data_IF_532632673549
#
_entry.id   IF_532632673549
#
_cell.length_a   1.000
_cell.length_b   1.000
_cell.length_c   1.000
_cell.angle_alpha   90.00
_cell.angle_beta   90.00
_cell.angle_gamma   90.00
#
_symmetry.space_group_name_H-M   'P 1'
#
loop_
_entity.id
_entity.type
_entity.pdbx_description
1 polymer ?
#
# COMPACT_ATOMS: atom_id res chain seq x y z
N UNK A 1 3.17 3.59 24.35
CA UNK A 1 2.09 3.90 23.85
C UNK A 1 1.28 3.28 22.52
N UNK A 2 0.46 3.44 22.71
CA UNK A 2 -0.34 2.67 22.17
C UNK A 2 -1.17 3.28 21.25
N UNK A 3 -0.84 2.57 19.94
CA UNK A 3 -1.34 3.66 18.82
C UNK A 3 -2.13 2.67 18.09
N UNK A 4 -3.87 3.30 18.62
CA UNK A 4 -5.18 2.53 17.96
C UNK A 4 -4.62 2.64 16.47
N UNK A 5 -5.32 1.52 15.96
CA UNK A 5 -5.33 1.32 14.38
C UNK A 5 -6.31 1.59 14.06
N UNK A 6 -6.00 2.46 12.67
CA UNK A 6 -6.48 2.90 11.43
C UNK A 6 -7.77 1.84 11.06
N UNK A 7 -8.81 2.92 10.55
CA UNK A 7 -9.86 2.46 9.31
C UNK A 7 -8.84 1.98 8.18
N UNK A 8 -7.93 2.80 7.61
CA UNK A 8 -6.67 2.51 6.48
C UNK A 8 -5.50 3.05 6.86
N UNK A 9 -4.85 1.93 6.17
CA UNK A 9 -3.45 1.55 6.76
C UNK A 9 -2.37 1.73 5.67
N UNK A 10 -1.76 1.60 5.17
CA UNK A 10 -0.57 1.68 4.31
C UNK A 10 0.78 1.03 4.88
N UNK A 11 0.92 0.31 4.29
CA UNK A 11 2.27 -0.20 4.34
C UNK A 11 3.40 -0.23 3.17
N UNK A 12 4.35 1.23 3.31
CA UNK A 12 5.76 1.10 2.75
C UNK A 12 6.73 0.25 2.58
N UNK A 13 6.57 -0.84 1.50
CA UNK A 13 7.03 -2.05 1.81
C UNK A 13 7.07 -3.37 0.74
N UNK A 14 7.65 -4.11 0.65
CA UNK A 14 7.26 -4.79 -0.67
C UNK A 14 8.20 -6.27 -0.42
N UNK A 15 8.48 -7.05 0.56
CA UNK A 15 8.44 -8.30 0.87
C UNK A 15 7.41 -9.39 1.86
N UNK A 16 7.81 -10.22 1.81
CA UNK A 16 6.47 -11.11 2.24
C UNK A 16 6.29 -10.65 4.30
N UNK A 17 7.28 -9.86 4.74
CA UNK A 17 7.00 -9.19 5.76
C UNK A 17 5.61 -8.54 5.63
N UNK A 18 5.49 -7.96 4.35
CA UNK A 18 4.68 -6.76 4.27
C UNK A 18 3.52 -7.17 4.48
N UNK A 19 3.29 -8.32 3.20
CA UNK A 19 1.70 -9.01 3.57
C UNK A 19 1.40 -9.55 4.69
N UNK A 20 2.43 -10.01 5.36
CA UNK A 20 2.24 -10.79 7.06
C UNK A 20 1.80 -9.45 7.71
N UNK A 21 2.00 -8.20 7.60
CA UNK A 21 1.52 -7.68 8.22
C UNK A 21 0.28 -6.80 7.85
N UNK A 22 0.11 -7.19 6.66
CA UNK A 22 -1.24 -6.49 6.23
C UNK A 22 -2.33 -7.23 6.53
N UNK A 23 -1.92 -8.84 6.89
CA UNK A 23 -3.13 -9.72 7.38
C UNK A 23 -3.21 -9.57 8.61
N UNK A 24 -2.29 -9.23 9.63
CA UNK A 24 -2.30 -9.01 10.71
C UNK A 24 -3.52 -7.41 10.91
N UNK A 25 -3.31 -6.56 10.05
CA UNK A 25 -3.90 -5.28 10.13
C UNK A 25 -5.23 -5.33 9.69
N UNK A 26 -5.67 -6.62 8.64
CA UNK A 26 -7.06 -6.65 8.81
C UNK A 26 -7.61 -7.57 9.91
N UNK A 27 -6.93 -8.37 10.60
CA UNK A 27 -7.30 -9.08 11.89
C UNK A 27 -7.45 -8.07 12.86
N UNK A 28 -6.60 -7.09 12.97
CA UNK A 28 -6.93 -6.24 14.08
C UNK A 28 -8.02 -5.15 13.95
N UNK A 29 -8.68 -5.12 12.88
CA UNK A 29 -10.19 -4.23 12.58
C UNK A 29 -9.72 -3.05 11.33
N UNK A 30 -8.68 -3.00 10.64
CA UNK A 30 -8.66 -2.61 9.82
C UNK A 30 -9.53 -2.64 8.61
N UNK A 31 -10.04 -1.64 7.83
CA UNK A 31 -11.28 -1.98 6.95
C UNK A 31 -10.44 -1.90 5.25
N UNK A 32 -9.59 -1.48 5.30
CA UNK A 32 -8.74 -2.05 3.75
C UNK A 32 -7.36 -1.26 3.99
N UNK A 33 -6.39 -2.17 3.88
CA UNK A 33 -4.79 -2.25 4.02
C UNK A 33 -4.15 -1.55 2.37
N UNK A 34 -3.65 -1.14 2.55
CA UNK A 34 -2.55 -0.76 1.21
C UNK A 34 -1.36 -0.82 0.68
N UNK A 35 -0.84 -1.49 0.57
CA UNK A 35 1.02 -2.22 0.44
C UNK A 35 1.54 -1.39 -0.79
N UNK A 36 2.49 -0.81 -0.62
CA UNK A 36 3.15 -0.18 -1.93
C UNK A 36 4.47 -0.97 -1.95
N UNK A 37 4.43 -1.63 -2.98
CA UNK A 37 6.06 -1.53 -3.69
C UNK A 37 6.70 -1.46 -4.29
N UNK A 38 7.87 -0.90 -4.03
CA UNK A 38 8.99 -0.38 -4.87
C UNK A 38 9.40 -1.37 -6.55
N UNK A 39 8.68 -2.70 -6.08
CA UNK A 39 9.24 -3.32 -7.61
C UNK A 39 8.10 -3.78 -7.93
N UNK A 40 8.02 -3.92 -9.47
CA UNK A 40 7.00 -5.16 -10.82
C UNK A 40 6.33 -6.24 -9.65
N UNK A 41 5.53 -6.49 -10.17
CA UNK A 41 5.08 -7.70 -9.94
C UNK A 41 5.30 -8.81 -9.84
N UNK A 42 6.06 -8.59 -11.62
CA UNK A 42 6.84 -9.84 -12.03
C UNK A 42 8.15 -10.13 -10.85
N UNK A 43 8.86 -9.13 -10.04
CA UNK A 43 9.73 -9.52 -9.79
C UNK A 43 9.91 -9.64 -8.47
N UNK A 44 8.42 -9.55 -8.10
CA UNK A 44 7.91 -10.13 -6.74
C UNK A 44 7.75 -11.58 -6.91
N UNK A 45 7.12 -11.51 -7.95
CA UNK A 45 6.56 -13.57 -8.42
C UNK A 45 5.23 -13.76 -8.04
N UNK A 46 4.44 -12.44 -7.46
CA UNK A 46 3.42 -12.95 -7.48
C UNK A 46 2.13 -13.38 -8.63
N UNK A 47 1.54 -14.21 -8.69
CA UNK A 47 0.73 -14.50 -9.64
C UNK A 47 -0.61 -13.27 -9.72
N UNK A 48 -1.48 -13.26 -10.63
CA UNK A 48 -2.90 -12.35 -10.96
C UNK A 48 -3.85 -12.76 -10.17
N UNK A 49 -3.73 -14.21 -10.20
CA UNK A 49 -4.60 -14.68 -9.18
C UNK A 49 -4.48 -14.36 -7.36
N UNK A 50 -3.16 -14.56 -7.00
CA UNK A 50 -2.87 -14.24 -5.69
C UNK A 50 -3.54 -12.75 -5.20
N UNK A 51 -2.32 -11.59 -6.81
CA UNK A 51 -3.19 -9.99 -6.24
C UNK A 51 -4.73 -10.16 -5.96
N UNK A 52 -5.45 -11.13 -6.86
CA UNK A 52 -7.04 -10.89 -6.93
C UNK A 52 -7.60 -11.41 -5.58
N UNK A 53 -6.64 -12.46 -4.86
CA UNK A 53 -7.43 -12.81 -3.73
C UNK A 53 -7.15 -11.82 -2.60
N UNK A 54 -6.01 -11.00 -2.62
CA UNK A 54 -5.70 -10.02 -1.47
C UNK A 54 -6.70 -8.93 -1.75
N UNK A 55 -7.10 -8.42 -3.21
CA UNK A 55 -7.97 -7.27 -3.41
C UNK A 55 -9.36 -7.84 -2.81
N UNK A 56 -9.90 -9.21 -2.61
CA UNK A 56 -10.94 -9.79 -2.04
C UNK A 56 -11.39 -9.52 -0.98
N UNK A 57 -9.91 -9.63 -0.13
CA UNK A 57 -9.62 -8.97 1.35
C UNK A 57 -9.35 -8.02 1.65
N UNK A 58 -9.80 -7.16 0.92
CA UNK A 58 -9.49 -5.68 1.18
C UNK A 58 -8.20 -4.91 1.56
N UNK A 59 -6.98 -5.71 0.28
CA UNK A 59 -5.83 -5.70 1.01
C UNK A 59 -5.11 -5.06 -0.44
N UNK A 60 -5.09 -3.45 -0.61
CA UNK A 60 -4.63 -3.20 -1.92
C UNK A 60 -3.09 -3.42 -2.58
N UNK A 61 -3.18 -3.94 -3.36
CA UNK A 61 -1.89 -3.70 -3.59
C UNK A 61 -1.14 -2.91 -5.03
N UNK A 62 -0.07 -2.17 -4.77
CA UNK A 62 0.63 -0.88 -5.76
C UNK A 62 2.01 -1.37 -5.68
N UNK A 63 2.35 -1.75 -7.18
CA UNK A 63 3.39 -2.22 -8.04
C UNK A 63 4.18 -1.00 -7.97
N UNK A 64 5.27 -0.71 -8.16
CA UNK A 64 6.30 0.12 -9.22
C UNK A 64 6.13 1.30 -7.93
N UNK A 65 5.37 1.07 -7.16
CA UNK A 65 5.17 2.54 -6.12
C UNK A 65 6.18 2.87 -5.43
N UNK A 66 6.42 4.04 -5.29
CA UNK A 66 7.63 5.19 -4.36
C UNK A 66 6.63 6.06 -3.77
N UNK A 67 6.75 6.04 -2.18
CA UNK A 67 6.30 6.78 -1.29
C UNK A 67 6.83 8.11 -1.34
N UNK A 68 6.52 9.72 -1.62
CA UNK A 68 6.51 11.24 -2.28
C UNK A 68 6.30 12.08 -1.18
N UNK A 69 5.24 11.81 -0.71
CA UNK A 69 4.73 13.04 0.35
C UNK A 69 3.86 12.53 1.20
N UNK A 70 4.40 12.84 2.71
CA UNK A 70 2.68 12.91 3.79
C UNK A 70 2.52 14.39 3.85
N UNK A 71 1.09 14.54 4.12
CA UNK A 71 0.59 15.39 4.23
C UNK A 71 -0.73 15.20 5.39
N UNK A 72 -0.36 16.44 6.13
CA UNK A 72 -1.33 16.26 7.39
C UNK A 72 -1.64 17.93 7.82
N UNK A 73 -2.95 17.44 8.64
CA UNK A 73 -3.64 18.82 9.51
C UNK A 73 -3.33 18.87 11.14
N UNK A 74 -3.04 19.53 11.50
CA UNK A 74 -2.90 19.65 12.28
C UNK A 74 -1.98 18.78 13.81
N UNK A 75 -0.94 18.20 12.90
CA UNK A 75 0.24 17.31 13.47
C UNK A 75 -0.65 15.81 13.05
N UNK A 76 -1.67 16.01 12.88
CA UNK A 76 -2.25 14.34 11.91
C UNK A 76 -1.63 13.88 10.63
N UNK A 77 -1.66 12.76 10.88
CA UNK A 77 -1.35 12.65 9.04
C UNK A 77 -3.11 12.42 8.80
N UNK A 78 -3.36 12.87 7.35
CA UNK A 78 -4.41 12.61 6.92
C UNK A 78 -4.22 11.72 5.37
N UNK A 79 -3.08 12.19 4.79
CA UNK A 79 -2.57 11.78 3.14
C UNK A 79 -1.58 11.24 3.06
N UNK A 80 -1.54 10.57 2.29
CA UNK A 80 0.18 9.91 1.98
C UNK A 80 0.08 9.65 -0.08
N UNK A 81 1.28 10.51 -0.53
CA UNK A 81 1.10 10.48 -2.26
C UNK A 81 2.24 9.52 -2.20
N UNK A 82 1.66 8.70 -2.88
CA UNK A 82 3.31 8.31 -3.90
C UNK A 82 3.21 8.28 -5.74
N UNK A 83 4.48 7.84 -6.24
CA UNK A 83 4.70 7.51 -7.57
C UNK A 83 4.66 6.64 -8.24
N UNK A 84 3.90 6.27 -8.89
CA UNK A 84 3.69 4.60 -9.65
C UNK A 84 4.66 5.66 -10.63
N UNK A 85 5.82 4.41 -11.25
CA UNK A 85 6.94 4.81 -12.67
C UNK A 85 6.02 3.28 -13.88
N UNK A 86 5.74 3.61 -14.47
CA UNK A 86 4.78 2.83 -15.47
C UNK A 86 6.13 2.15 -16.38
N UNK A 87 5.41 0.92 -16.71
CA UNK A 87 6.69 0.01 -17.56
C UNK A 87 6.72 0.37 -18.85
N UNK A 88 7.99 1.49 -19.39
CA UNK A 88 7.34 1.96 -20.75
C UNK A 88 8.09 3.54 -20.80
N UNK A 89 8.21 4.04 -21.98
CA UNK A 89 9.15 6.06 -22.12
C UNK A 89 7.61 6.63 -21.38
N UNK A 90 7.59 6.91 -20.43
CA UNK A 90 7.41 8.34 -20.36
C UNK A 90 6.32 8.98 -19.88
N UNK A 91 5.58 8.27 -18.56
CA UNK A 91 4.61 8.43 -17.64
C UNK A 91 4.92 8.39 -16.46
N UNK A 92 5.10 9.32 -15.53
CA UNK A 92 4.79 8.95 -14.01
C UNK A 92 3.50 9.25 -13.57
N UNK A 93 3.10 7.87 -13.43
CA UNK A 93 1.33 8.23 -12.76
C UNK A 93 1.50 8.52 -11.16
N UNK A 94 1.04 9.24 -10.46
CA UNK A 94 0.54 9.79 -9.22
C UNK A 94 -0.80 9.44 -8.71
N UNK A 95 -0.65 8.76 -7.19
CA UNK A 95 -1.93 8.13 -6.67
C UNK A 95 -1.52 8.28 -5.15
N UNK A 96 -2.47 9.07 -4.64
CA UNK A 96 -2.77 9.27 -2.82
C UNK A 96 -3.84 8.49 -2.38
N UNK A 97 -3.33 8.16 -1.07
CA UNK A 97 -4.19 7.27 -0.15
C UNK A 97 -4.73 8.23 0.81
N UNK A 98 -5.87 8.63 1.42
CA UNK A 98 -6.68 9.20 2.04
C UNK A 98 -6.87 8.56 3.28
N UNK A 99 -6.72 9.04 4.58
CA UNK A 99 -7.44 8.66 5.65
C UNK A 99 -8.67 8.03 5.49
#
# INVERSE_FOLDING_TARGET
MDVPMGKRVVIAGGGDLALDAAKKCMQSGAEQVTVLYRRSQQEVGLADSEVAQFSDQSIVLHFRATLSQFKGVDGQLTQLVYRQTASGNGSQAGGSVSR
#
